data_IF_474712882393
#
_entry.id   IF_474712882393
#
_cell.length_a   1.000
_cell.length_b   1.000
_cell.length_c   1.000
_cell.angle_alpha   90.00
_cell.angle_beta   90.00
_cell.angle_gamma   90.00
#
_symmetry.space_group_name_H-M   'P 1'
#
loop_
_entity.id
_entity.type
_entity.pdbx_description
1 polymer ?
#
# COMPACT_ATOMS: atom_id res chain seq x y z
N UNK A 1 -10.57 -7.48 -12.86
CA UNK A 1 -9.89 -5.56 -13.46
C UNK A 1 -9.98 -5.74 -15.19
N UNK A 2 -10.36 -4.82 -15.56
CA UNK A 2 -10.47 -4.56 -17.28
C UNK A 2 -9.32 -4.80 -17.64
N UNK A 3 -9.48 -5.55 -18.93
CA UNK A 3 -7.95 -5.91 -19.55
C UNK A 3 -7.08 -4.79 -19.85
N UNK A 4 -7.87 -3.33 -20.13
CA UNK A 4 -7.12 -2.02 -20.86
C UNK A 4 -6.67 -1.48 -19.23
N UNK A 5 -7.07 -1.73 -17.76
CA UNK A 5 -6.19 -0.93 -16.90
C UNK A 5 -5.42 -2.21 -16.25
N UNK A 6 -5.42 -3.25 -16.52
CA UNK A 6 -4.17 -4.49 -16.60
C UNK A 6 -2.83 -4.17 -17.00
N UNK A 7 -3.12 -3.80 -18.51
CA UNK A 7 -2.23 -3.58 -19.05
C UNK A 7 -1.88 -1.93 -19.32
N UNK A 8 -2.54 -1.22 -18.70
CA UNK A 8 -2.03 -0.08 -18.45
C UNK A 8 -0.87 0.19 -17.42
N UNK A 9 -1.17 -0.81 -16.04
CA UNK A 9 -0.55 -0.81 -15.48
C UNK A 9 1.12 -1.82 -15.55
N UNK A 10 0.91 -3.09 -16.36
CA UNK A 10 2.09 -3.33 -16.89
C UNK A 10 3.06 -2.46 -17.99
N UNK A 11 2.08 -1.72 -18.98
CA UNK A 11 3.12 -0.60 -19.29
C UNK A 11 3.45 0.38 -18.49
N UNK A 12 3.20 0.64 -17.41
CA UNK A 12 3.69 1.93 -16.63
C UNK A 12 4.78 0.81 -15.62
N UNK A 13 4.61 -0.01 -15.16
CA UNK A 13 5.78 -1.45 -14.32
C UNK A 13 7.05 -1.63 -15.68
N UNK A 14 6.94 -1.68 -16.78
CA UNK A 14 7.86 -1.80 -17.76
C UNK A 14 8.43 -0.89 -18.14
N UNK A 15 8.32 0.58 -17.38
CA UNK A 15 8.82 1.67 -18.02
C UNK A 15 10.17 2.10 -16.43
N UNK A 16 9.62 1.73 -15.38
CA UNK A 16 10.28 1.42 -14.55
C UNK A 16 11.86 0.87 -14.51
N UNK A 17 12.94 1.92 -13.99
CA UNK A 17 14.46 0.66 -13.87
C UNK A 17 14.27 -0.32 -13.03
N UNK A 18 15.26 -1.08 -12.63
CA UNK A 18 15.07 -2.26 -12.01
C UNK A 18 15.16 -1.99 -10.53
N UNK A 19 15.75 -0.43 -10.07
CA UNK A 19 15.79 0.16 -8.41
C UNK A 19 14.10 0.11 -8.00
N UNK A 20 14.29 1.34 -9.06
CA UNK A 20 11.96 1.83 -9.29
C UNK A 20 11.22 0.30 -8.80
N UNK A 21 11.61 -0.90 -9.98
CA UNK A 21 10.44 -1.29 -9.78
C UNK A 21 10.85 -2.58 -8.36
N UNK A 22 11.97 -2.67 -7.60
CA UNK A 22 11.85 -3.02 -6.31
C UNK A 22 11.58 -2.61 -5.88
N UNK A 23 11.60 -1.18 -5.51
CA UNK A 23 11.04 -0.08 -4.67
C UNK A 23 9.17 -0.44 -4.41
N UNK A 24 8.65 -0.67 -6.03
CA UNK A 24 7.44 -0.61 -5.83
C UNK A 24 7.08 -1.40 -5.52
N UNK A 25 7.40 -3.28 -6.14
CA UNK A 25 7.92 -4.41 -5.06
C UNK A 25 7.80 -4.69 -3.71
N UNK A 26 8.36 -3.65 -2.75
CA UNK A 26 8.64 -3.92 -1.39
C UNK A 26 7.70 -3.36 -0.93
N UNK A 27 7.06 -2.30 -1.67
CA UNK A 27 5.98 -1.08 -1.23
C UNK A 27 4.47 -1.60 -1.24
N UNK A 28 4.41 -2.48 -1.92
CA UNK A 28 3.07 -3.35 -2.75
C UNK A 28 3.17 -4.38 -1.72
N UNK A 29 4.18 -4.98 -1.51
CA UNK A 29 3.31 -6.29 -0.42
C UNK A 29 3.57 -5.29 1.08
N UNK A 30 4.38 -4.47 1.54
CA UNK A 30 4.06 -4.22 2.71
C UNK A 30 2.41 -3.20 2.89
N UNK A 31 2.50 -2.70 1.82
CA UNK A 31 0.96 -1.76 1.64
C UNK A 31 -0.29 -3.01 1.13
N UNK A 32 0.13 -3.82 0.83
CA UNK A 32 -1.14 -5.08 0.44
C UNK A 32 -1.65 -4.09 -0.76
N UNK A 33 -1.14 -3.37 -1.32
CA UNK A 33 -1.74 -2.26 -2.51
C UNK A 33 -0.50 -1.96 -3.61
N UNK A 34 -1.01 -2.45 -4.64
CA UNK A 34 0.14 -1.79 -6.04
C UNK A 34 -0.43 -0.51 -6.12
N UNK A 35 -1.81 0.08 -6.25
CA UNK A 35 -1.88 1.31 -6.38
C UNK A 35 -1.80 2.39 -5.85
N UNK A 36 -1.17 1.87 -4.19
CA UNK A 36 -0.65 2.75 -3.22
C UNK A 36 0.64 2.92 -3.42
N UNK A 37 1.68 1.46 -3.60
CA UNK A 37 2.87 1.94 -3.83
C UNK A 37 3.31 2.71 -4.88
N UNK A 38 2.49 2.38 -6.26
CA UNK A 38 2.47 3.02 -7.21
C UNK A 38 2.24 4.89 -7.19
N UNK A 39 1.59 5.19 -6.47
CA UNK A 39 1.16 6.54 -5.89
C UNK A 39 2.47 7.15 -5.49
N UNK A 40 2.80 6.58 -3.82
CA UNK A 40 3.69 6.71 -3.29
C UNK A 40 5.05 7.25 -4.22
N UNK A 41 5.42 6.45 -5.12
CA UNK A 41 6.60 6.38 -5.80
C UNK A 41 6.24 7.71 -6.83
N UNK A 42 5.29 7.74 -7.21
CA UNK A 42 4.63 9.01 -8.17
C UNK A 42 4.82 10.14 -7.85
N UNK A 43 4.66 10.16 -6.42
CA UNK A 43 4.42 11.76 -5.77
C UNK A 43 2.78 12.06 -5.44
N UNK A 44 2.44 10.84 -6.09
CA UNK A 44 0.72 11.24 -5.57
C UNK A 44 -0.07 10.90 -3.95
N UNK A 45 0.74 10.67 -3.22
CA UNK A 45 0.31 10.48 -2.40
C UNK A 45 1.78 10.60 -1.30
N UNK A 46 1.31 11.20 0.12
CA UNK A 46 2.32 11.41 1.10
C UNK A 46 2.89 10.19 2.07
N UNK A 47 3.73 9.87 2.41
CA UNK A 47 3.84 8.71 3.48
C UNK A 47 3.10 8.74 4.23
N UNK A 48 2.93 9.40 5.21
CA UNK A 48 1.60 9.82 6.05
C UNK A 48 -0.04 9.71 5.96
N UNK A 49 -0.37 9.91 4.77
CA UNK A 49 -1.72 9.56 3.90
C UNK A 49 -1.57 8.22 3.49
N UNK A 50 -0.74 7.14 3.05
CA UNK A 50 -0.42 6.52 2.16
C UNK A 50 -1.12 5.28 3.87
N UNK A 51 -0.26 5.51 4.86
CA UNK A 51 -0.49 4.93 6.39
C UNK A 51 -1.62 5.07 6.79
N UNK A 52 -2.54 6.02 6.65
CA UNK A 52 -3.45 5.60 7.19
C UNK A 52 -4.51 4.78 6.37
N UNK A 53 -4.20 5.04 4.86
CA UNK A 53 -5.17 4.51 3.93
C UNK A 53 -4.34 2.75 3.59
N UNK A 54 -3.67 2.45 4.15
CA UNK A 54 -3.24 0.77 4.57
C UNK A 54 -3.80 0.53 5.52
N UNK A 55 -4.26 1.21 6.36
CA UNK A 55 -4.85 0.52 7.71
C UNK A 55 -6.05 0.86 8.04
N UNK A 56 -7.04 1.58 7.27
CA UNK A 56 -8.20 2.35 6.47
C UNK A 56 -9.56 1.73 7.34
N UNK A 57 -9.54 0.17 6.73
CA UNK A 57 -10.49 -0.93 7.24
C UNK A 57 -9.69 -1.14 9.02
N UNK A 58 -8.61 -1.79 9.29
CA UNK A 58 -8.11 -2.32 10.40
C UNK A 58 -8.72 -0.79 11.81
N UNK A 59 -8.15 0.27 11.61
CA UNK A 59 -8.69 1.15 12.09
C UNK A 59 -10.26 1.64 12.11
N UNK A 60 -11.01 1.06 10.69
CA UNK A 60 -12.27 1.36 11.16
C UNK A 60 -13.09 0.23 11.95
N UNK A 61 -12.61 -1.18 11.65
CA UNK A 61 -12.64 -2.41 12.49
C UNK A 61 -12.54 -1.96 14.24
N UNK A 62 -11.21 -1.43 14.79
CA UNK A 62 -11.30 -0.95 15.67
C UNK A 62 -12.26 -0.04 16.40
N UNK A 63 -12.38 1.20 15.65
CA UNK A 63 -13.37 1.84 16.22
C UNK A 63 -14.92 1.43 16.10
N UNK A 64 -15.03 0.22 15.64
CA UNK A 64 -16.78 -0.49 15.79
C UNK A 64 -16.66 -1.65 16.94
N UNK A 65 -15.68 -2.10 16.91
CA UNK A 65 -15.89 -3.30 17.57
C UNK A 65 -15.03 -3.57 18.72
N UNK A 66 -14.00 -2.27 19.13
CA UNK A 66 -12.64 -2.09 20.35
C UNK A 66 -11.82 -3.11 19.78
N UNK A 67 -10.48 -2.65 20.34
CA UNK A 67 -8.77 -2.49 19.95
C UNK A 67 -9.15 -4.68 20.77
N UNK A 68 -8.62 -5.28 19.57
CA UNK A 68 -8.39 -6.85 20.11
C UNK A 68 -6.62 -7.07 20.56
N UNK A 69 -6.13 -7.30 21.42
CA UNK A 69 -4.61 -7.18 22.03
C UNK A 69 -4.39 -8.59 20.98
N UNK A 70 -3.10 -8.65 20.64
CA UNK A 70 -2.41 -8.96 19.37
C UNK A 70 -2.01 -8.89 18.02
N UNK A 71 -3.24 -9.01 17.08
CA UNK A 71 -2.52 -8.81 15.40
C UNK A 71 -2.45 -7.75 15.36
N UNK A 72 -3.48 -6.50 15.67
CA UNK A 72 -3.23 -5.10 15.61
C UNK A 72 -1.90 -4.89 16.36
N UNK A 73 -1.55 -5.13 17.81
CA UNK A 73 -0.12 -4.37 18.09
C UNK A 73 1.01 -4.55 17.52
N UNK A 74 1.14 -5.63 16.40
CA UNK A 74 2.24 -6.18 15.54
C UNK A 74 1.98 -5.47 14.10
N UNK A 75 0.50 -5.09 13.75
CA UNK A 75 0.66 -4.52 12.39
C UNK A 75 1.23 -2.89 12.81
N UNK A 76 0.81 -2.06 14.00
CA UNK A 76 1.47 -0.94 14.30
C UNK A 76 2.82 -1.25 14.74
N UNK A 77 3.48 -1.61 15.01
CA UNK A 77 4.82 -2.13 14.93
C UNK A 77 5.47 -2.10 14.36
N UNK A 78 5.08 -3.10 12.78
CA UNK A 78 5.92 -3.16 11.26
C UNK A 78 5.67 -1.87 10.75
N UNK A 79 5.07 -1.14 11.35
CA UNK A 79 4.17 0.50 10.25
C UNK A 79 5.29 1.68 11.34
N UNK A 80 6.41 1.07 11.82
CA UNK A 80 7.04 2.08 12.76
C UNK A 80 8.57 1.95 12.57
#
# INVERSE_FOLDING_TARGET
QPKEVVNAVERLLKKTSNWELAAIDSLAASANSLSIAIALVRGGLEIEEAMKLIRLEEDLQIAQYGLVEGGHDIDMADLR
#
